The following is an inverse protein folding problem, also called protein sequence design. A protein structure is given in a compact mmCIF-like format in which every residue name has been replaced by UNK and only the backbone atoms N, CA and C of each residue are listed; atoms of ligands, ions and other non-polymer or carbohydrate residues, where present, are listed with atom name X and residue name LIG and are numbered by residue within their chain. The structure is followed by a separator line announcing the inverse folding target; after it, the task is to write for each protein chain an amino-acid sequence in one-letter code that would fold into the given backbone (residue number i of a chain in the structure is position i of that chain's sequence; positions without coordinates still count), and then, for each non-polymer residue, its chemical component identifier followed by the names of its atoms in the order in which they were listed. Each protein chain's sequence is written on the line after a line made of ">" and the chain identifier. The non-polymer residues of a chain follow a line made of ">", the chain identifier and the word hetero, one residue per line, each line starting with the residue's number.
data_IF_581871251717
#
_entry.id   IF_581871251717
#
_cell.length_a   1.000
_cell.length_b   1.000
_cell.length_c   1.000
_cell.angle_alpha   90.00
_cell.angle_beta   90.00
_cell.angle_gamma   90.00
#
_symmetry.space_group_name_H-M   'P 1'
#
loop_
_entity.id
_entity.type
_entity.pdbx_description
1 polymer ?
#
# COMPACT_ATOMS: atom_id res chain seq x y z
N UNK A 1 -4.11 -29.56 -49.41
CA UNK A 1 -5.00 -29.30 -48.42
C UNK A 1 -4.63 -28.44 -47.29
N UNK A 2 -4.66 -27.52 -47.05
CA UNK A 2 -4.08 -26.18 -46.08
C UNK A 2 -4.97 -26.76 -45.00
N UNK A 3 -4.30 -27.34 -43.93
CA UNK A 3 -4.53 -27.21 -43.23
C UNK A 3 -4.52 -26.19 -42.37
N UNK A 4 -5.45 -25.14 -41.97
CA UNK A 4 -5.46 -24.39 -40.90
C UNK A 4 -4.94 -25.09 -39.73
N UNK A 5 -3.89 -24.82 -39.35
CA UNK A 5 -3.29 -24.51 -37.98
C UNK A 5 -4.39 -23.46 -37.11
N UNK A 6 -5.17 -24.49 -36.61
CA UNK A 6 -5.95 -23.63 -35.41
C UNK A 6 -4.72 -23.52 -34.24
N UNK A 7 -4.21 -22.08 -34.33
CA UNK A 7 -3.29 -21.66 -33.69
C UNK A 7 -4.14 -21.63 -31.49
N UNK A 8 -3.90 -22.76 -31.33
CA UNK A 8 -4.06 -23.51 -30.03
C UNK A 8 -3.31 -22.45 -29.49
N UNK A 9 -4.34 -21.21 -28.57
CA UNK A 9 -2.96 -20.98 -27.57
C UNK A 9 -3.08 -21.81 -26.54
N UNK A 10 -1.69 -22.02 -25.94
CA UNK A 10 -0.87 -22.45 -25.40
C UNK A 10 -1.54 -22.39 -23.69
N UNK A 11 -1.99 -23.25 -22.80
CA UNK A 11 -1.83 -22.74 -21.34
C UNK A 11 -1.30 -22.11 -20.61
N UNK A 12 0.14 -21.86 -20.53
CA UNK A 12 0.62 -20.63 -20.62
C UNK A 12 0.33 -19.58 -20.69
N UNK A 13 -0.42 -19.17 -21.88
CA UNK A 13 -0.47 -18.29 -23.13
C UNK A 13 -1.98 -17.83 -22.16
N UNK A 14 -2.89 -18.46 -22.29
CA UNK A 14 -4.19 -18.54 -21.18
C UNK A 14 -3.90 -17.91 -19.63
N UNK A 15 -2.82 -18.68 -19.02
CA UNK A 15 -3.17 -18.00 -17.85
C UNK A 15 -2.23 -17.01 -17.72
N UNK A 16 -1.22 -16.44 -18.56
CA UNK A 16 -1.01 -14.91 -18.59
C UNK A 16 -2.07 -13.66 -18.98
N UNK A 17 -2.77 -14.12 -20.00
CA UNK A 17 -4.35 -13.16 -20.36
C UNK A 17 -4.98 -13.32 -19.19
N UNK A 18 -5.01 -14.65 -18.17
CA UNK A 18 -6.16 -14.14 -17.43
C UNK A 18 -5.62 -13.64 -16.20
N UNK A 19 -4.27 -13.32 -15.63
CA UNK A 19 -3.60 -12.95 -14.78
C UNK A 19 -3.42 -11.39 -15.26
N UNK A 20 -3.49 -10.77 -16.93
CA UNK A 20 -3.49 -10.01 -17.30
C UNK A 20 -4.94 -9.42 -16.68
N UNK A 21 -5.80 -9.80 -16.79
CA UNK A 21 -7.37 -9.39 -16.68
C UNK A 21 -7.89 -9.11 -15.44
N UNK A 22 -7.09 -10.43 -14.48
CA UNK A 22 -7.60 -10.29 -13.29
C UNK A 22 -6.52 -9.42 -12.29
N UNK A 23 -5.62 -9.51 -12.64
CA UNK A 23 -4.93 -8.66 -11.87
C UNK A 23 -4.76 -7.13 -12.15
N UNK A 24 -4.63 -6.75 -13.48
CA UNK A 24 -4.21 -5.35 -14.39
C UNK A 24 -2.98 -5.29 -14.42
N UNK A 25 -2.69 -3.95 -14.51
CA UNK A 25 -1.42 -3.45 -14.23
C UNK A 25 -1.58 -2.20 -13.75
N UNK A 26 -0.49 -1.55 -13.14
CA UNK A 26 -0.39 -0.34 -12.73
C UNK A 26 -0.36 0.64 -13.84
N UNK A 27 -1.05 1.85 -13.51
CA UNK A 27 -0.45 3.00 -14.68
C UNK A 27 0.64 3.57 -14.24
N UNK A 28 1.20 4.62 -14.93
CA UNK A 28 2.42 5.50 -14.59
C UNK A 28 1.95 6.45 -13.55
N UNK A 29 0.28 7.11 -12.93
CA UNK A 29 0.26 7.22 -11.79
C UNK A 29 0.11 6.75 -10.91
N UNK A 30 0.42 5.07 -10.52
CA UNK A 30 0.38 4.50 -9.31
C UNK A 30 -1.42 3.94 -9.05
N UNK A 31 -2.37 3.87 -10.47
CA UNK A 31 -3.38 3.53 -10.52
C UNK A 31 -3.00 2.08 -10.99
N UNK A 32 -4.48 1.04 -10.28
CA UNK A 32 -4.66 0.16 -11.17
C UNK A 32 -5.90 -0.04 -11.79
N UNK A 33 -5.01 -0.26 -13.17
CA UNK A 33 -6.22 -0.83 -14.42
C UNK A 33 -6.09 -1.71 -14.95
N UNK A 34 -7.58 -1.94 -15.36
CA UNK A 34 -7.90 -3.58 -15.69
C UNK A 34 -8.26 -3.60 -17.46
N UNK A 35 -7.54 -4.28 -17.77
CA UNK A 35 -7.95 -4.34 -19.47
C UNK A 35 -8.95 -5.06 -19.88
N UNK A 36 -9.91 -4.69 -20.62
CA UNK A 36 -11.52 -5.36 -20.95
C UNK A 36 -10.83 -6.95 -21.98
N UNK A 37 -11.60 -6.95 -21.89
CA UNK A 37 -11.56 -8.65 -23.04
C UNK A 37 -11.12 -8.47 -24.45
N UNK A 38 -11.82 -7.45 -24.60
CA UNK A 38 -11.30 -7.33 -26.09
C UNK A 38 -10.13 -6.70 -26.36
N UNK A 39 -9.88 -5.76 -24.93
CA UNK A 39 -8.28 -5.37 -25.49
C UNK A 39 -7.57 -6.49 -25.81
N UNK A 40 -7.47 -7.58 -24.62
CA UNK A 40 -6.82 -8.32 -24.65
C UNK A 40 -6.73 -9.14 -25.93
N UNK A 41 -8.15 -9.48 -26.31
CA UNK A 41 -8.15 -10.67 -27.80
C UNK A 41 -7.29 -10.08 -28.52
N UNK A 42 -7.60 -8.50 -28.86
CA UNK A 42 -7.11 -7.85 -29.82
C UNK A 42 -5.35 -8.06 -29.73
N UNK A 43 -4.69 -7.28 -28.35
CA UNK A 43 -3.37 -7.51 -28.30
C UNK A 43 -2.99 -9.06 -28.16
N UNK A 44 -3.49 -10.18 -28.30
CA UNK A 44 -3.16 -11.37 -28.43
C UNK A 44 -3.75 -11.90 -29.58
N UNK A 45 -4.50 -11.67 -30.28
CA UNK A 45 -4.55 -12.19 -32.05
C UNK A 45 -5.96 -13.31 -31.57
N UNK A 46 -6.35 -13.08 -31.05
CA UNK A 46 -7.83 -14.12 -30.22
C UNK A 46 -8.76 -13.42 -30.85
N UNK A 47 -10.13 -14.43 -31.15
CA UNK A 47 -11.18 -13.85 -31.60
C UNK A 47 -11.95 -13.52 -30.15
N UNK A 48 -13.11 -12.37 -30.04
CA UNK A 48 -13.75 -12.40 -29.29
C UNK A 48 -14.68 -13.49 -28.56
N UNK A 49 -15.12 -14.36 -29.50
CA UNK A 49 -16.23 -15.62 -28.92
C UNK A 49 -15.21 -16.43 -27.60
N UNK A 50 -13.79 -16.55 -28.56
CA UNK A 50 -12.72 -17.45 -27.75
C UNK A 50 -12.70 -16.85 -26.42
N UNK A 51 -12.14 -15.57 -26.40
CA UNK A 51 -11.55 -14.87 -25.08
C UNK A 51 -12.83 -14.95 -23.80
N UNK A 52 -14.19 -14.91 -24.54
CA UNK A 52 -15.11 -14.68 -23.75
C UNK A 52 -16.05 -15.76 -23.26
N UNK A 53 -15.94 -17.04 -24.11
CA UNK A 53 -16.23 -18.51 -23.81
C UNK A 53 -15.07 -18.84 -22.16
N UNK A 54 -13.90 -18.44 -22.48
CA UNK A 54 -12.74 -19.06 -21.49
C UNK A 54 -13.44 -18.23 -20.19
N UNK A 55 -13.73 -17.21 -20.64
CA UNK A 55 -13.54 -15.88 -19.33
C UNK A 55 -15.06 -16.37 -18.50
N UNK A 56 -15.64 -16.75 -19.10
CA UNK A 56 -17.06 -17.34 -18.41
C UNK A 56 -16.79 -18.72 -18.14
N UNK A 57 -16.10 -19.64 -18.52
CA UNK A 57 -16.17 -20.84 -18.04
C UNK A 57 -15.07 -20.63 -16.43
N UNK A 58 -14.37 -19.68 -17.12
CA UNK A 58 -13.00 -19.97 -15.83
C UNK A 58 -13.70 -19.08 -14.53
N UNK A 59 -14.81 -18.48 -15.04
CA UNK A 59 -15.10 -17.49 -13.82
C UNK A 59 -14.16 -15.86 -13.76
N UNK A 60 -13.13 -15.47 -14.68
CA UNK A 60 -12.77 -14.44 -14.78
C UNK A 60 -12.85 -12.87 -13.91
N UNK A 61 -14.15 -13.06 -14.13
CA UNK A 61 -15.26 -11.23 -13.70
C UNK A 61 -14.89 -11.42 -12.09
N UNK A 62 -15.42 -13.11 -11.82
CA UNK A 62 -15.65 -12.75 -10.09
C UNK A 62 -14.54 -12.46 -9.54
N UNK A 63 -13.17 -13.53 -10.53
CA UNK A 63 -11.68 -13.62 -9.65
C UNK A 63 -11.41 -12.36 -9.95
N UNK A 64 -11.70 -11.55 -10.87
CA UNK A 64 -10.80 -9.54 -10.72
C UNK A 64 -11.96 -8.83 -9.31
N UNK A 65 -12.96 -9.52 -9.37
CA UNK A 65 -13.77 -8.59 -8.41
C UNK A 65 -13.11 -9.18 -7.17
N UNK A 66 -12.52 -10.55 -6.87
CA UNK A 66 -12.24 -11.09 -5.61
C UNK A 66 -10.80 -10.42 -5.55
N UNK A 67 -9.63 -10.41 -6.82
CA UNK A 67 -8.83 -9.60 -6.37
C UNK A 67 -8.66 -8.26 -6.25
N UNK A 68 -9.26 -7.31 -6.33
CA UNK A 68 -9.96 -6.04 -6.59
C UNK A 68 -10.22 -5.55 -4.91
N UNK A 69 -11.12 -6.60 -4.36
CA UNK A 69 -11.44 -6.90 -3.20
C UNK A 69 -10.19 -6.64 -2.01
N UNK A 70 -9.19 -7.62 -2.27
CA UNK A 70 -8.32 -8.16 -1.41
C UNK A 70 -7.09 -6.89 -1.84
N UNK A 71 -7.00 -6.22 -2.87
CA UNK A 71 -5.79 -5.20 -3.57
C UNK A 71 -6.65 -3.92 -2.03
N UNK A 72 -7.93 -3.67 -2.41
CA UNK A 72 -8.22 -2.55 -1.42
C UNK A 72 -8.13 -2.72 0.22
N UNK A 73 -8.30 -3.78 0.41
CA UNK A 73 -8.03 -4.97 2.21
C UNK A 73 -6.88 -4.62 2.29
N UNK A 74 -5.66 -5.04 1.44
CA UNK A 74 -3.98 -5.08 1.56
C UNK A 74 -3.50 -3.38 2.09
N UNK A 75 -4.40 -3.02 0.67
CA UNK A 75 -3.88 -1.21 0.53
C UNK A 75 -4.55 -0.52 2.25
N UNK A 76 -5.61 -0.78 2.70
CA UNK A 76 -6.34 0.03 3.42
C UNK A 76 -5.59 -0.63 4.88
N UNK A 77 -5.36 -1.64 5.50
CA UNK A 77 -4.40 -2.34 6.33
C UNK A 77 -2.72 -1.58 6.41
N UNK A 78 -2.48 -1.28 4.81
CA UNK A 78 -1.10 -0.74 5.54
C UNK A 78 -1.17 0.45 5.53
N UNK A 79 -2.19 0.94 5.36
CA UNK A 79 -2.23 2.27 5.54
C UNK A 79 -2.84 2.82 7.38
N UNK A 80 -3.49 1.91 7.70
CA UNK A 80 -3.89 1.81 8.94
C UNK A 80 -2.49 1.21 9.36
N UNK A 81 -1.53 0.52 9.66
CA UNK A 81 -0.44 0.48 9.97
C UNK A 81 0.42 1.43 10.20
N UNK A 82 0.69 1.97 9.06
CA UNK A 82 1.26 3.57 9.43
C UNK A 82 0.93 4.78 9.55
N UNK A 83 -0.61 5.14 9.75
CA UNK A 83 -0.96 5.93 10.79
C UNK A 83 -0.71 5.59 11.91
N UNK A 84 -1.32 4.43 12.80
CA UNK A 84 -0.40 3.85 14.05
C UNK A 84 0.83 3.95 14.09
N UNK A 85 1.68 3.77 13.11
CA UNK A 85 3.05 3.82 13.52
C UNK A 85 3.44 5.28 13.65
N UNK A 86 2.73 6.06 12.83
CA UNK A 86 3.53 7.26 13.04
C UNK A 86 2.44 8.19 14.30
N UNK A 87 1.66 7.67 15.18
CA UNK A 87 1.18 7.89 15.95
C UNK A 87 1.59 7.87 17.50
N UNK A 88 2.38 6.35 17.66
CA UNK A 88 3.11 5.76 18.01
C UNK A 88 5.06 6.72 18.47
N UNK A 89 5.05 7.00 17.12
CA UNK A 89 6.05 7.85 16.89
C UNK A 89 6.02 9.40 17.46
N UNK A 90 4.85 10.22 16.99
CA UNK A 90 4.69 11.19 17.53
C UNK A 90 4.38 11.15 19.11
N UNK A 91 3.84 10.27 19.67
CA UNK A 91 3.56 10.13 21.28
C UNK A 91 4.93 10.04 22.00
N UNK A 92 5.78 9.25 20.95
CA UNK A 92 7.07 9.08 21.60
C UNK A 92 8.79 10.40 21.96
N UNK A 93 8.26 11.28 20.64
CA UNK A 93 8.89 12.35 20.62
C UNK A 93 8.56 12.90 21.41
N UNK A 94 6.88 13.38 21.29
CA UNK A 94 5.82 14.20 22.70
C UNK A 94 6.68 14.05 23.81
N UNK A 95 6.86 12.91 24.49
CA UNK A 95 7.37 12.28 25.89
C UNK A 95 8.92 12.39 25.57
N UNK A 96 9.53 12.20 24.62
CA UNK A 96 11.41 13.03 25.03
C UNK A 96 11.15 14.26 25.30
N UNK A 97 10.32 15.40 24.65
CA UNK A 97 10.06 16.58 24.74
C UNK A 97 10.04 17.23 26.04
N UNK A 98 8.90 16.26 26.36
CA UNK A 98 8.26 16.54 28.03
C UNK A 98 9.36 16.35 29.07
N UNK A 99 10.07 15.33 28.94
CA UNK A 99 11.32 14.82 30.02
C UNK A 99 12.28 15.83 29.65
N UNK A 100 12.59 16.50 28.39
CA UNK A 100 13.52 17.78 28.44
C UNK A 100 13.30 18.66 28.59
N UNK A 101 12.16 19.16 28.69
CA UNK A 101 11.54 20.48 29.20
C UNK A 101 11.55 20.44 30.50
N UNK A 102 11.26 19.14 31.55
CA UNK A 102 11.36 18.97 32.89
C UNK A 102 12.51 19.04 33.34
N UNK A 103 13.53 18.70 32.63
CA UNK A 103 15.00 18.61 32.97
C UNK A 103 15.71 20.21 33.26
N UNK A 104 15.22 20.71 32.04
CA UNK A 104 15.79 22.06 32.14
C UNK A 104 15.05 23.04 33.11
N UNK A 105 14.01 22.63 33.76
CA UNK A 105 13.38 23.53 34.59
C UNK A 105 13.53 22.92 35.90
N UNK A 106 14.13 21.88 35.88
CA UNK A 106 14.79 21.47 37.46
C UNK A 106 16.45 21.92 37.58
N UNK A 107 17.09 22.13 36.66
CA UNK A 107 17.84 22.65 36.46
C UNK A 107 18.11 24.23 36.60
N UNK A 108 17.09 24.91 36.06
CA UNK A 108 16.95 26.25 36.44
C UNK A 108 16.40 26.48 37.86
N UNK A 109 15.71 25.86 38.24
CA UNK A 109 15.08 26.02 39.79
C UNK A 109 16.13 25.11 40.54
N UNK A 110 16.97 25.05 40.44
CA UNK A 110 18.51 24.48 41.20
C UNK A 110 19.20 25.69 41.60
N UNK A 111 19.67 26.37 40.28
CA UNK A 111 20.50 27.61 39.88
C UNK A 111 19.86 28.17 40.99
N UNK A 112 18.35 28.62 40.86
CA UNK A 112 18.31 29.73 41.90
C UNK A 112 18.03 29.24 43.12
N UNK A 113 18.14 28.02 43.53
CA UNK A 113 18.51 27.91 44.80
C UNK A 113 19.16 28.07 45.24
N UNK A 114 20.68 28.12 44.62
CA UNK A 114 21.85 28.37 45.07
C UNK A 114 22.13 29.61 45.17
N UNK A 115 21.69 30.75 44.19
CA UNK A 115 21.90 31.98 44.19
C UNK A 115 21.29 32.28 45.43
N UNK A 116 20.13 31.99 46.21
CA UNK A 116 19.37 32.18 47.20
C UNK A 116 20.07 31.90 48.45
N UNK A 117 21.11 30.88 48.19
CA UNK A 117 21.20 29.78 49.41
C UNK A 117 23.09 30.81 49.28
N UNK A 118 23.45 31.44 48.88
CA UNK A 118 24.82 32.12 48.51
C UNK A 118 24.14 33.66 48.84
N UNK A 119 23.21 34.47 48.56
CA UNK A 119 22.49 35.48 48.83
C UNK A 119 22.59 36.19 50.18
N UNK A 120 22.13 34.33 51.24
CA UNK A 120 21.46 34.39 52.56
C UNK A 120 23.05 34.04 53.53
N UNK A 121 24.19 33.69 52.54
CA UNK A 121 25.31 33.55 53.32
C UNK A 121 26.14 34.96 53.15
N UNK A 122 26.44 36.04 52.58
CA UNK A 122 26.65 37.02 52.45
C UNK A 122 26.31 38.00 53.29
N UNK A 123 24.89 37.52 54.14
CA UNK A 123 24.06 38.76 54.83
C UNK A 123 24.68 38.49 56.57
N UNK A 124 25.14 37.14 56.42
CA UNK A 124 25.49 36.82 57.64
C UNK A 124 27.06 37.45 58.42
#
# INVERSE_FOLDING_TARGET
>A
MVQRKKNKISAEKWIEIRNAYVQGYENEQGQRTYPSLETLAKANGIHWNTIHRKSKLENWKDERAIFETKMIQDSDSKKRKEIINQSVQFDLDSLRLARSLQATIANVLTEDNQKAQELRQRKQ
#
